data_IF_792578682697
#
_entry.id   IF_792578682697
#
_cell.length_a   1.000
_cell.length_b   1.000
_cell.length_c   1.000
_cell.angle_alpha   90.00
_cell.angle_beta   90.00
_cell.angle_gamma   90.00
#
_symmetry.space_group_name_H-M   'P 1'
#
loop_
_entity.id
_entity.type
_entity.pdbx_description
1 polymer ?
#
# COMPACT_ATOMS: atom_id res chain seq x y z
N UNK A 1 75.01 -15.94 -24.96
CA UNK A 1 74.24 -16.75 -24.16
C UNK A 1 75.59 -16.80 -22.30
N UNK A 2 75.61 -15.98 -22.31
CA UNK A 2 76.25 -16.17 -21.05
C UNK A 2 75.87 -16.06 -19.53
N UNK A 3 75.62 -17.23 -19.26
CA UNK A 3 74.84 -17.57 -17.55
C UNK A 3 74.94 -16.17 -16.82
N UNK A 4 74.37 -15.90 -16.20
CA UNK A 4 74.09 -15.23 -15.16
C UNK A 4 73.98 -16.69 -13.83
N UNK A 5 74.85 -16.73 -13.50
CA UNK A 5 74.98 -18.35 -12.33
C UNK A 5 74.66 -17.23 -10.74
N UNK A 6 73.81 -17.12 -10.78
CA UNK A 6 73.36 -16.68 -8.87
C UNK A 6 74.24 -17.26 -8.38
N UNK A 7 75.25 -17.41 -7.67
CA UNK A 7 75.99 -18.21 -6.84
C UNK A 7 75.06 -18.75 -5.82
N UNK A 8 74.72 -19.83 -5.51
CA UNK A 8 73.49 -20.04 -4.71
C UNK A 8 74.14 -20.57 -3.46
N UNK A 9 75.37 -19.96 -2.57
CA UNK A 9 76.00 -19.70 -1.37
C UNK A 9 74.95 -18.50 -0.14
N UNK A 10 74.56 -17.49 -1.41
CA UNK A 10 74.50 -16.04 -0.60
C UNK A 10 72.48 -16.18 -1.04
N UNK A 11 71.97 -16.81 -1.29
CA UNK A 11 70.65 -16.81 -1.13
C UNK A 11 70.02 -17.74 -0.30
N UNK A 12 69.56 -16.41 0.93
CA UNK A 12 68.92 -17.03 2.43
C UNK A 12 66.90 -17.01 1.88
N UNK A 13 66.48 -17.94 1.59
CA UNK A 13 64.79 -17.72 1.58
C UNK A 13 64.84 -18.00 2.64
N UNK A 14 63.72 -16.90 2.96
CA UNK A 14 63.00 -16.85 4.29
C UNK A 14 61.36 -17.01 4.05
N UNK A 15 61.08 -17.39 4.51
CA UNK A 15 59.66 -18.24 4.75
C UNK A 15 58.92 -17.14 5.99
N UNK A 16 58.57 -16.03 5.85
CA UNK A 16 57.48 -15.24 6.90
C UNK A 16 56.38 -15.34 6.64
N UNK A 17 56.09 -16.75 7.88
CA UNK A 17 54.37 -16.65 8.29
C UNK A 17 53.86 -15.40 9.63
N UNK A 18 53.18 -15.15 8.90
CA UNK A 18 52.15 -13.96 9.51
C UNK A 18 51.36 -14.16 10.59
N UNK A 19 51.21 -15.58 10.97
CA UNK A 19 50.49 -15.90 11.54
C UNK A 19 50.95 -16.42 12.93
N UNK A 20 52.15 -16.41 13.40
CA UNK A 20 53.06 -17.26 14.28
C UNK A 20 54.32 -16.37 14.52
N UNK A 21 54.37 -15.40 15.51
CA UNK A 21 55.11 -14.68 16.19
C UNK A 21 56.62 -15.82 17.32
N UNK A 22 57.39 -16.37 16.35
CA UNK A 22 58.72 -16.81 17.22
C UNK A 22 59.48 -17.73 16.35
N UNK A 23 60.55 -16.78 15.71
CA UNK A 23 61.31 -16.90 15.48
C UNK A 23 62.77 -17.01 16.37
N UNK A 24 63.55 -18.10 16.97
CA UNK A 24 64.81 -18.33 17.52
C UNK A 24 65.66 -18.03 16.75
N UNK A 25 66.53 -16.74 16.11
CA UNK A 25 67.86 -16.60 15.33
C UNK A 25 68.79 -15.99 16.46
N UNK A 26 70.05 -16.91 16.75
CA UNK A 26 70.70 -17.01 17.73
C UNK A 26 71.95 -15.79 16.46
N UNK A 27 71.89 -14.52 17.33
CA UNK A 27 72.48 -13.56 16.03
C UNK A 27 71.74 -12.10 15.92
N UNK A 28 72.13 -11.32 17.09
CA UNK A 28 71.93 -10.32 17.91
C UNK A 28 71.50 -8.62 16.28
N UNK A 29 72.08 -8.55 15.68
CA UNK A 29 71.76 -7.77 14.23
C UNK A 29 70.56 -8.32 13.46
N UNK A 30 70.89 -8.88 12.97
CA UNK A 30 69.75 -9.95 11.73
C UNK A 30 68.07 -9.99 12.53
N UNK A 31 67.83 -10.14 13.55
CA UNK A 31 66.67 -9.94 14.05
C UNK A 31 66.09 -8.64 14.01
N UNK A 32 66.38 -7.90 14.04
CA UNK A 32 65.74 -6.94 14.30
C UNK A 32 65.26 -5.89 13.06
N UNK A 33 66.54 -6.20 12.26
CA UNK A 33 66.00 -5.87 10.65
C UNK A 33 64.80 -6.84 9.88
N UNK A 34 64.79 -7.85 10.36
CA UNK A 34 63.71 -9.14 10.26
C UNK A 34 62.53 -8.44 10.77
N UNK A 35 62.44 -8.06 12.34
CA UNK A 35 61.45 -7.77 12.41
C UNK A 35 60.74 -5.89 12.00
N UNK A 36 62.04 -5.48 11.78
CA UNK A 36 61.60 -4.03 11.18
C UNK A 36 60.91 -3.96 9.37
N UNK A 37 61.48 -5.23 8.21
CA UNK A 37 60.80 -5.38 7.80
C UNK A 37 59.56 -5.67 7.84
N UNK A 38 59.31 -7.36 8.43
CA UNK A 38 57.24 -7.62 8.72
C UNK A 38 57.33 -6.40 9.14
N UNK A 39 57.29 -5.81 9.92
CA UNK A 39 56.49 -4.26 10.59
C UNK A 39 56.33 -3.29 9.34
N UNK A 40 57.07 -2.97 8.19
CA UNK A 40 56.87 -2.11 7.22
C UNK A 40 56.25 -2.96 6.54
N UNK A 41 56.32 -4.03 5.83
CA UNK A 41 55.41 -5.34 5.40
C UNK A 41 53.67 -5.05 5.70
N UNK A 42 53.69 -5.36 7.04
CA UNK A 42 52.19 -5.20 7.61
C UNK A 42 51.82 -3.86 7.24
N UNK A 43 52.51 -3.33 7.48
CA UNK A 43 52.42 -1.61 7.14
C UNK A 43 51.90 -1.09 6.05
N UNK A 44 52.71 -1.67 5.03
CA UNK A 44 52.49 -1.48 3.87
C UNK A 44 51.29 -2.03 3.07
N UNK A 45 51.08 -3.09 3.48
CA UNK A 45 49.59 -4.18 2.92
C UNK A 45 48.60 -3.41 3.79
N UNK A 46 48.39 -3.35 5.17
CA UNK A 46 47.50 -2.74 5.92
C UNK A 46 47.35 -0.89 5.29
N UNK A 47 48.04 -0.11 4.64
CA UNK A 47 47.51 1.09 3.73
C UNK A 47 47.08 0.50 2.63
N UNK A 48 47.82 -0.33 1.65
CA UNK A 48 47.11 -0.63 0.38
C UNK A 48 45.79 -1.14 0.21
N UNK A 49 45.20 -1.69 1.34
CA UNK A 49 43.81 -2.10 1.95
C UNK A 49 43.24 -1.10 2.10
N UNK A 50 43.47 -0.03 2.94
CA UNK A 50 42.83 0.80 3.27
C UNK A 50 42.63 1.82 2.23
N UNK A 51 43.37 1.83 1.15
CA UNK A 51 43.82 2.09 0.21
C UNK A 51 42.46 1.90 -0.95
N UNK A 52 42.81 0.70 -1.07
CA UNK A 52 41.53 0.02 -1.83
C UNK A 52 39.93 -0.06 -1.46
N UNK A 53 39.93 -0.21 -0.08
CA UNK A 53 38.35 -0.15 1.26
C UNK A 53 38.16 1.43 0.52
N UNK A 54 39.01 3.02 0.72
CA UNK A 54 38.80 3.58 0.06
C UNK A 54 38.45 4.21 -1.20
N UNK A 55 38.95 3.62 -1.76
CA UNK A 55 38.46 3.39 -3.57
C UNK A 55 37.28 3.14 -4.14
N UNK A 56 37.60 1.72 -3.13
CA UNK A 56 36.13 0.73 -3.41
C UNK A 56 34.82 2.16 -2.75
N UNK A 57 34.88 2.81 -1.63
CA UNK A 57 34.23 3.33 -1.07
C UNK A 57 33.61 5.09 -1.58
N UNK A 58 34.41 5.28 -2.49
CA UNK A 58 34.14 6.39 -3.07
C UNK A 58 33.33 6.18 -4.66
N UNK A 59 33.77 5.35 -5.54
CA UNK A 59 33.31 4.56 -6.46
C UNK A 59 31.78 4.63 -6.59
N UNK A 60 31.06 5.61 -5.78
CA UNK A 60 28.84 5.80 -6.14
C UNK A 60 28.62 4.30 -6.31
N UNK A 61 28.52 3.90 -4.92
CA UNK A 61 27.27 2.55 -5.02
C UNK A 61 26.63 2.46 -5.70
N UNK A 62 26.89 1.55 -6.90
CA UNK A 62 26.16 1.11 -8.01
C UNK A 62 26.84 -0.32 -8.10
N UNK A 63 26.45 -1.16 -6.96
CA UNK A 63 26.85 -3.03 -6.72
C UNK A 63 24.94 -2.99 -6.59
N UNK A 64 24.76 -3.35 -7.66
CA UNK A 64 23.10 -4.12 -8.17
C UNK A 64 23.36 -5.42 -7.83
N UNK A 65 24.81 -5.67 -8.21
CA UNK A 65 24.88 -7.42 -8.65
C UNK A 65 26.58 -7.74 -8.55
N UNK A 66 27.15 -7.23 -7.42
CA UNK A 66 28.48 -7.32 -6.53
C UNK A 66 28.40 -7.03 -5.31
N UNK A 67 29.29 -8.28 -5.07
CA UNK A 67 29.43 -7.74 -3.21
C UNK A 67 31.07 -8.34 -2.88
N UNK A 68 31.57 -7.32 -2.09
CA UNK A 68 33.01 -6.92 -1.95
C UNK A 68 33.84 -7.68 -1.14
N UNK A 69 34.24 -8.70 -1.31
CA UNK A 69 34.85 -9.92 0.17
C UNK A 69 35.13 -9.54 1.01
N UNK A 70 36.35 -8.41 0.62
CA UNK A 70 36.81 -7.33 1.59
C UNK A 70 35.94 -6.72 2.91
N UNK A 71 34.41 -6.62 2.28
CA UNK A 71 33.74 -5.93 3.13
C UNK A 71 32.34 -6.92 4.16
N UNK A 72 32.99 -8.43 3.65
CA UNK A 72 32.38 -9.33 4.73
C UNK A 72 31.88 -9.19 5.93
N UNK A 73 33.06 -8.60 6.58
CA UNK A 73 33.11 -8.50 7.78
C UNK A 73 32.89 -6.95 8.71
N UNK A 74 32.38 -5.98 7.62
CA UNK A 74 31.96 -4.66 7.75
C UNK A 74 30.43 -4.48 8.15
N UNK A 75 30.28 -4.77 9.55
CA UNK A 75 28.92 -4.19 9.65
C UNK A 75 27.87 -3.15 8.90
N UNK A 76 28.50 -1.87 9.25
CA UNK A 76 28.48 -1.28 8.57
C UNK A 76 27.88 -1.25 6.88
N UNK A 77 28.93 -1.45 6.18
CA UNK A 77 28.86 -1.97 4.77
C UNK A 77 27.72 -2.68 4.57
N UNK A 78 27.74 -3.70 5.04
CA UNK A 78 26.25 -4.67 4.98
C UNK A 78 25.20 -3.98 5.22
N UNK A 79 25.02 -3.73 6.69
CA UNK A 79 23.72 -3.27 6.52
C UNK A 79 23.46 -1.76 5.84
N UNK A 80 23.92 -0.63 5.16
CA UNK A 80 24.06 0.13 4.31
C UNK A 80 23.80 -0.55 2.70
N UNK A 81 24.38 -1.48 2.55
CA UNK A 81 23.80 -2.41 1.38
C UNK A 81 22.82 -3.04 0.97
N UNK A 82 22.10 -3.65 2.16
CA UNK A 82 20.38 -3.85 2.45
C UNK A 82 19.56 -3.24 2.56
N UNK A 83 19.99 -1.90 3.16
CA UNK A 83 19.26 -0.95 3.06
C UNK A 83 18.92 -0.11 1.50
N UNK A 84 19.85 -0.27 0.66
CA UNK A 84 19.62 0.16 -0.51
C UNK A 84 19.52 -0.70 -1.61
N UNK A 85 20.07 -1.86 -1.32
CA UNK A 85 19.32 -2.72 -2.23
C UNK A 85 18.56 -3.77 -2.03
N UNK A 86 18.16 -4.11 -0.70
CA UNK A 86 17.07 -4.89 0.18
C UNK A 86 18.14 -6.56 -0.10
N UNK A 87 19.72 -6.57 0.22
CA UNK A 87 19.87 -8.11 -0.01
C UNK A 87 21.25 -7.71 0.01
N UNK A 88 22.36 -8.80 1.37
CA UNK A 88 23.59 -8.36 1.59
C UNK A 88 24.33 -9.47 2.86
N UNK A 89 23.01 -9.90 3.93
CA UNK A 89 23.93 -11.15 4.48
C UNK A 89 23.55 -12.09 4.06
N UNK A 90 23.48 -12.71 2.84
CA UNK A 90 24.00 -13.85 2.28
C UNK A 90 25.48 -14.12 2.08
N UNK A 91 25.98 -12.89 1.87
CA UNK A 91 27.56 -12.62 1.37
C UNK A 91 28.43 -12.02 2.98
N UNK A 92 27.49 -12.16 3.82
CA UNK A 92 28.22 -11.80 5.12
C UNK A 92 29.11 -12.92 5.59
N UNK A 93 30.33 -12.50 6.64
CA UNK A 93 30.98 -13.79 7.12
C UNK A 93 30.48 -14.88 7.94
N UNK A 94 31.04 -15.97 7.99
CA UNK A 94 30.10 -16.44 9.49
C UNK A 94 29.84 -16.20 10.51
N UNK A 95 30.84 -15.36 11.18
CA UNK A 95 30.95 -14.32 12.19
C UNK A 95 29.80 -13.73 12.25
N UNK A 96 29.47 -12.94 11.42
CA UNK A 96 28.19 -11.63 11.34
C UNK A 96 27.21 -12.56 11.48
N UNK A 97 27.29 -13.43 10.72
CA UNK A 97 25.72 -14.67 10.60
C UNK A 97 25.53 -15.16 11.60
N UNK A 98 26.52 -14.91 12.93
CA UNK A 98 25.85 -15.74 13.83
C UNK A 98 25.93 -14.20 15.12
N UNK A 99 26.49 -13.14 14.49
CA UNK A 99 26.36 -11.90 15.52
C UNK A 99 24.81 -11.86 15.57
N UNK A 100 24.09 -12.04 17.08
CA UNK A 100 22.49 -11.52 17.54
C UNK A 100 22.68 -10.20 17.47
N UNK A 101 23.01 -9.58 17.47
CA UNK A 101 22.68 -8.12 17.55
C UNK A 101 22.99 -7.42 16.15
N UNK A 102 24.02 -7.94 15.62
CA UNK A 102 23.95 -7.27 14.19
C UNK A 102 23.19 -7.96 13.36
N UNK A 103 22.38 -9.23 13.46
CA UNK A 103 21.44 -9.84 12.88
C UNK A 103 20.38 -9.42 12.96
N UNK A 104 19.72 -8.78 14.31
CA UNK A 104 18.84 -8.13 15.15
C UNK A 104 18.76 -6.89 14.08
N UNK A 105 19.71 -5.96 14.03
CA UNK A 105 19.57 -4.89 12.55
C UNK A 105 19.27 -4.95 11.56
N UNK A 106 19.50 -6.06 10.95
CA UNK A 106 19.30 -6.64 9.43
C UNK A 106 17.76 -6.81 9.44
N UNK A 107 16.99 -7.49 10.55
CA UNK A 107 15.98 -7.61 10.71
C UNK A 107 14.63 -6.58 10.80
N UNK A 108 15.45 -5.07 11.49
CA UNK A 108 14.87 -4.25 11.12
C UNK A 108 14.42 -3.35 10.08
N UNK A 109 15.17 -3.71 9.22
CA UNK A 109 15.00 -3.62 7.71
C UNK A 109 14.23 -4.19 7.42
N UNK A 110 15.39 -5.36 6.49
CA UNK A 110 14.74 -6.22 6.10
C UNK A 110 14.67 -7.56 6.69
N UNK A 111 13.36 -8.31 6.96
CA UNK A 111 13.27 -9.69 7.61
C UNK A 111 13.44 -10.65 6.80
N UNK A 112 13.39 -10.87 5.21
CA UNK A 112 13.81 -11.92 4.41
C UNK A 112 15.21 -12.67 4.77
N UNK A 113 15.72 -11.30 5.05
CA UNK A 113 17.97 -11.77 5.00
C UNK A 113 17.74 -12.21 5.74
N UNK A 114 17.19 -13.12 6.80
CA UNK A 114 16.96 -13.62 8.30
C UNK A 114 17.48 -15.47 7.56
N UNK A 115 16.95 -15.45 6.64
CA UNK A 115 17.27 -16.91 5.90
C UNK A 115 18.39 -17.28 5.70
N UNK A 116 19.10 -16.21 5.88
CA UNK A 116 21.15 -16.38 5.72
C UNK A 116 21.23 -16.39 6.67
N UNK A 117 21.16 -16.03 8.04
CA UNK A 117 21.29 -15.85 9.40
C UNK A 117 22.23 -17.74 9.61
N UNK A 118 22.97 -17.58 10.80
CA UNK A 118 23.28 -18.92 11.31
C UNK A 118 22.46 -20.08 11.72
N UNK A 119 21.92 -20.94 11.76
CA UNK A 119 21.49 -22.41 12.24
C UNK A 119 21.39 -21.80 13.39
N UNK A 120 22.62 -22.20 14.23
CA UNK A 120 22.44 -21.60 15.66
C UNK A 120 21.83 -21.00 16.23
N UNK A 121 21.59 -19.63 15.70
CA UNK A 121 20.75 -18.02 15.49
C UNK A 121 19.56 -18.81 15.73
N UNK A 122 19.28 -19.09 14.71
CA UNK A 122 17.75 -19.30 13.90
C UNK A 122 17.61 -20.85 15.39
N UNK A 123 17.90 -21.39 15.94
CA UNK A 123 17.43 -22.15 16.96
C UNK A 123 17.10 -21.72 18.27
N UNK A 124 18.04 -20.38 18.29
CA UNK A 124 17.61 -20.02 19.64
C UNK A 124 16.33 -18.86 20.02
N UNK A 125 15.76 -19.55 20.92
CA UNK A 125 13.94 -18.93 21.45
C UNK A 125 14.08 -17.58 21.32
N UNK A 126 15.31 -16.78 22.32
CA UNK A 126 14.86 -15.41 22.79
C UNK A 126 15.24 -14.94 21.55
N UNK A 127 16.11 -14.84 20.11
CA UNK A 127 16.00 -14.46 19.18
C UNK A 127 14.89 -14.53 18.35
N UNK A 128 14.74 -15.53 17.89
CA UNK A 128 13.56 -15.95 17.15
C UNK A 128 12.14 -15.00 17.58
N UNK A 129 11.87 -14.92 19.05
CA UNK A 129 10.78 -14.03 19.76
C UNK A 129 11.15 -12.54 19.02
N UNK A 130 11.77 -12.23 19.35
CA UNK A 130 12.95 -10.98 19.01
C UNK A 130 12.72 -10.66 17.74
N UNK A 131 12.98 -11.23 16.66
CA UNK A 131 12.88 -11.05 15.22
C UNK A 131 10.92 -11.13 14.54
N UNK A 132 10.70 -12.03 15.51
CA UNK A 132 9.35 -11.94 15.06
C UNK A 132 8.55 -10.55 15.54
N UNK A 133 9.20 -10.36 16.74
CA UNK A 133 8.15 -9.06 17.07
C UNK A 133 8.81 -7.97 16.20
N UNK A 134 9.60 -7.65 15.25
CA UNK A 134 10.53 -6.90 14.76
C UNK A 134 10.24 -7.15 13.09
N UNK A 135 9.89 -8.10 12.61
CA UNK A 135 9.04 -8.68 11.45
C UNK A 135 8.71 -9.70 11.35
N UNK A 136 7.11 -9.45 11.35
CA UNK A 136 6.37 -11.06 11.41
C UNK A 136 6.67 -11.79 10.05
N UNK A 137 7.11 -11.76 8.75
CA UNK A 137 7.18 -11.86 7.81
C UNK A 137 7.87 -12.80 8.05
N UNK A 138 9.25 -13.28 8.98
CA UNK A 138 10.11 -13.61 9.07
C UNK A 138 9.45 -15.83 9.27
N UNK A 139 8.16 -15.55 9.69
CA UNK A 139 7.58 -16.44 10.28
C UNK A 139 7.39 -17.99 9.12
N UNK A 140 6.98 -17.25 7.96
CA UNK A 140 7.30 -17.64 6.71
C UNK A 140 8.38 -18.55 6.04
N UNK A 141 10.10 -18.24 6.49
CA UNK A 141 10.86 -18.40 6.14
C UNK A 141 11.66 -20.02 6.84
N UNK A 142 11.05 -19.92 8.40
CA UNK A 142 11.40 -20.66 9.10
C UNK A 142 10.53 -21.80 9.08
N UNK A 143 10.82 -23.21 8.25
CA UNK A 143 9.95 -24.18 7.87
C UNK A 143 11.06 -25.56 8.89
N UNK A 144 11.37 -25.35 9.53
CA UNK A 144 12.05 -26.60 9.63
C UNK A 144 11.88 -26.70 11.46
N UNK A 145 11.02 -26.34 12.13
CA UNK A 145 11.14 -26.30 13.83
C UNK A 145 9.28 -27.53 13.98
N UNK A 146 9.80 -28.15 15.34
CA UNK A 146 8.87 -28.70 16.29
C UNK A 146 7.65 -27.91 16.45
N UNK A 147 6.56 -28.39 16.43
CA UNK A 147 5.15 -28.09 16.26
C UNK A 147 4.78 -27.20 17.75
N UNK A 148 5.02 -26.98 18.99
CA UNK A 148 4.99 -26.66 20.32
C UNK A 148 5.87 -25.04 19.87
N UNK A 149 6.87 -25.11 19.77
CA UNK A 149 7.53 -23.74 19.02
C UNK A 149 6.54 -22.70 18.49
N UNK A 150 6.06 -23.49 17.54
CA UNK A 150 5.41 -22.89 16.20
C UNK A 150 4.10 -21.91 16.76
N UNK A 151 3.55 -22.94 17.61
CA UNK A 151 1.98 -22.52 18.50
C UNK A 151 2.43 -21.30 19.58
N UNK A 152 3.51 -21.92 20.16
CA UNK A 152 4.01 -19.87 20.97
C UNK A 152 4.49 -18.96 20.22
N UNK A 153 5.21 -19.03 18.85
CA UNK A 153 5.25 -17.81 18.25
C UNK A 153 4.20 -17.37 18.00
N UNK A 154 3.00 -18.23 16.98
CA UNK A 154 2.01 -17.45 16.64
C UNK A 154 1.26 -16.99 17.36
N UNK A 155 1.42 -17.60 19.06
CA UNK A 155 0.25 -16.68 20.07
C UNK A 155 0.66 -15.21 20.01
N UNK A 156 2.63 -14.55 20.41
CA UNK A 156 2.99 -14.04 20.48
C UNK A 156 3.29 -13.00 19.04
N UNK A 157 3.19 -13.60 17.97
CA UNK A 157 2.70 -12.70 16.64
C UNK A 157 1.50 -12.20 16.51
N UNK A 158 0.29 -12.78 16.87
CA UNK A 158 -1.04 -12.13 16.80
C UNK A 158 -1.76 -11.27 18.13
N UNK A 159 -0.43 -11.78 19.12
CA UNK A 159 -0.86 -10.64 20.18
C UNK A 159 -0.49 -9.52 20.16
N UNK A 160 0.57 -9.03 19.24
CA UNK A 160 0.96 -7.74 18.69
C UNK A 160 0.28 -7.11 18.06
N UNK A 161 -0.19 -7.81 16.84
CA UNK A 161 -0.72 -7.62 15.98
C UNK A 161 -1.64 -8.60 15.38
N UNK A 162 -3.07 -8.48 15.27
CA UNK A 162 -3.90 -9.72 14.63
C UNK A 162 -3.97 -10.20 13.40
N UNK A 163 -3.67 -8.70 12.60
CA UNK A 163 -2.98 -8.99 10.79
C UNK A 163 -2.14 -10.06 10.86
N UNK A 164 -1.31 -10.12 11.65
CA UNK A 164 -0.13 -11.28 11.69
C UNK A 164 -0.48 -12.60 11.55
N UNK A 165 -2.28 -12.94 11.93
CA UNK A 165 -2.41 -13.97 11.71
C UNK A 165 -2.34 -14.80 10.03
N UNK A 166 -2.10 -13.20 8.70
CA UNK A 166 -1.80 -14.21 7.52
C UNK A 166 -0.62 -14.70 7.12
N UNK A 167 0.50 -14.22 8.22
CA UNK A 167 1.68 -14.96 8.32
C UNK A 167 1.68 -16.37 9.15
N UNK A 168 0.56 -16.58 9.68
CA UNK A 168 0.52 -17.84 10.40
C UNK A 168 0.75 -18.99 9.65
N UNK A 169 1.34 -20.05 9.85
CA UNK A 169 1.10 -21.19 9.09
C UNK A 169 -0.16 -21.94 8.89
N UNK A 170 -0.66 -22.54 8.05
CA UNK A 170 -1.73 -23.12 7.82
C UNK A 170 -2.34 -24.20 8.47
N UNK A 171 -1.67 -24.88 9.17
CA UNK A 171 -1.76 -25.96 10.44
C UNK A 171 -2.30 -25.25 11.54
N UNK A 172 -1.84 -24.32 12.01
CA UNK A 172 -1.91 -23.10 12.95
C UNK A 172 -3.08 -22.03 12.62
N UNK A 173 -2.88 -21.95 11.37
CA UNK A 173 -4.22 -20.29 11.27
C UNK A 173 -5.79 -21.03 11.35
N UNK A 174 -5.94 -22.41 11.75
CA UNK A 174 -7.57 -22.55 12.10
C UNK A 174 -7.06 -23.57 13.42
N UNK A 175 -6.43 -22.90 14.23
CA UNK A 175 -6.18 -23.02 15.26
C UNK A 175 -6.81 -21.96 16.13
N UNK A 176 -7.88 -22.92 17.29
CA UNK A 176 -8.95 -22.08 17.80
C UNK A 176 -8.52 -20.51 18.81
N UNK A 177 -7.72 -21.22 19.63
CA UNK A 177 -7.05 -19.89 20.65
C UNK A 177 -5.44 -19.06 20.24
N UNK A 178 -5.16 -19.56 18.89
CA UNK A 178 -4.65 -18.17 18.16
C UNK A 178 -5.26 -17.13 17.08
N UNK A 179 -6.28 -17.99 16.69
CA UNK A 179 -7.69 -16.56 15.91
C UNK A 179 -8.26 -16.36 17.07
N UNK A 180 -8.70 -16.76 17.99
CA UNK A 180 -9.57 -16.15 18.81
C UNK A 180 -8.70 -14.80 19.66
N UNK A 181 -7.46 -15.09 19.65
CA UNK A 181 -6.73 -14.03 20.52
C UNK A 181 -5.91 -13.02 18.62
N UNK A 182 -6.33 -13.24 17.64
CA UNK A 182 -5.86 -12.52 16.73
C UNK A 182 -7.23 -11.38 16.54
N UNK A 183 -8.29 -12.05 16.29
CA UNK A 183 -9.30 -11.44 15.85
C UNK A 183 -9.86 -10.71 17.63
N UNK A 184 -9.54 -10.88 18.55
CA UNK A 184 -9.77 -10.30 19.59
C UNK A 184 -8.50 -9.25 19.68
N UNK A 185 -7.76 -8.85 19.14
CA UNK A 185 -6.26 -8.00 19.02
C UNK A 185 -6.77 -7.12 17.67
N UNK A 186 -7.41 -7.63 16.51
CA UNK A 186 -7.87 -7.22 15.68
C UNK A 186 -9.00 -7.75 14.85
N UNK A 187 -9.76 -6.85 14.41
CA UNK A 187 -11.33 -7.17 13.95
C UNK A 187 -10.68 -7.69 12.65
N UNK A 188 -10.14 -6.77 12.32
CA UNK A 188 -9.95 -7.32 10.72
C UNK A 188 -8.85 -8.62 10.57
N UNK A 189 -8.25 -9.59 11.36
CA UNK A 189 -8.24 -10.61 11.59
C UNK A 189 -9.33 -11.83 10.88
N UNK A 190 -10.28 -11.00 10.58
CA UNK A 190 -11.57 -11.93 10.11
C UNK A 190 -11.30 -12.31 8.79
N UNK A 191 -11.11 -10.98 8.36
CA UNK A 191 -10.94 -11.45 6.74
C UNK A 191 -9.38 -12.69 5.94
N UNK A 192 -9.02 -12.79 6.97
CA UNK A 192 -7.69 -13.82 6.88
C UNK A 192 -8.43 -14.83 7.14
N UNK A 193 -9.53 -15.45 7.99
CA UNK A 193 -10.19 -17.10 8.14
C UNK A 193 -11.10 -16.97 7.08
N UNK A 194 -10.68 -18.35 6.92
CA UNK A 194 -11.90 -19.26 5.66
C UNK A 194 -13.15 -19.20 6.31
N UNK A 195 -14.35 -19.28 5.13
CA UNK A 195 -15.65 -19.46 5.42
C UNK A 195 -16.28 -20.62 6.44
N UNK A 196 -15.32 -22.07 6.13
CA UNK A 196 -15.32 -22.70 6.53
C UNK A 196 -15.24 -23.47 8.39
N UNK A 197 -14.46 -22.19 8.54
CA UNK A 197 -13.90 -22.40 9.65
C UNK A 197 -14.75 -21.76 11.00
N UNK A 198 -14.60 -20.26 10.14
CA UNK A 198 -15.76 -19.59 10.66
C UNK A 198 -17.39 -20.22 11.40
N UNK A 199 -17.74 -20.67 9.99
CA UNK A 199 -19.08 -21.66 10.31
C UNK A 199 -18.83 -22.91 11.13
N UNK A 200 -17.92 -23.39 11.64
CA UNK A 200 -17.80 -24.14 12.88
C UNK A 200 -17.52 -23.52 13.98
N UNK A 201 -17.36 -21.91 14.16
CA UNK A 201 -16.31 -21.54 15.12
C UNK A 201 -17.20 -20.24 15.28
N UNK A 202 -18.67 -20.36 15.52
CA UNK A 202 -19.47 -18.97 15.62
C UNK A 202 -18.95 -18.26 17.08
N UNK A 203 -18.84 -18.94 17.92
CA UNK A 203 -18.41 -18.34 19.42
C UNK A 203 -16.74 -17.25 18.95
N UNK A 204 -16.14 -17.75 18.00
CA UNK A 204 -15.22 -16.34 18.01
C UNK A 204 -15.56 -15.39 17.05
N UNK A 205 -16.61 -15.70 16.24
CA UNK A 205 -17.38 -14.20 16.02
C UNK A 205 -18.06 -13.58 16.39
N UNK A 206 -18.65 -14.51 17.74
CA UNK A 206 -19.12 -13.49 18.91
C UNK A 206 -18.28 -12.63 19.65
N UNK A 207 -17.73 -13.15 20.02
CA UNK A 207 -16.54 -12.62 20.73
C UNK A 207 -15.74 -11.25 19.81
N UNK A 208 -15.51 -11.42 18.48
CA UNK A 208 -15.11 -10.50 17.76
C UNK A 208 -16.12 -9.27 17.70
N UNK A 209 -17.45 -9.49 17.26
CA UNK A 209 -18.74 -8.57 17.55
C UNK A 209 -18.90 -7.39 18.85
N UNK A 210 -18.80 -8.75 20.09
CA UNK A 210 -18.77 -8.38 21.33
C UNK A 210 -17.80 -7.17 21.95
N UNK A 211 -16.41 -7.45 21.00
CA UNK A 211 -15.34 -6.50 21.33
C UNK A 211 -15.61 -5.20 20.32
N UNK A 212 -15.60 -5.09 19.49
CA UNK A 212 -15.72 -4.33 18.00
C UNK A 212 -16.69 -5.03 17.35
N UNK A 213 -18.07 -4.17 17.47
CA UNK A 213 -19.00 -4.38 16.60
C UNK A 213 -19.12 -4.38 15.05
N UNK A 214 -18.01 -3.88 14.94
CA UNK A 214 -17.28 -3.15 13.12
C UNK A 214 -17.00 -4.52 12.60
N UNK A 215 -16.93 -5.94 13.61
CA UNK A 215 -16.70 -7.00 12.86
C UNK A 215 -17.51 -7.97 12.51
N UNK A 216 -18.85 -7.51 12.01
CA UNK A 216 -19.78 -7.64 11.36
C UNK A 216 -19.42 -7.29 9.74
N UNK A 217 -18.61 -6.51 9.45
CA UNK A 217 -18.32 -6.01 7.86
C UNK A 217 -17.66 -7.72 7.51
N UNK A 218 -17.10 -8.57 8.35
CA UNK A 218 -16.36 -9.96 8.33
C UNK A 218 -17.02 -10.86 8.23
N UNK A 219 -18.17 -10.91 8.29
CA UNK A 219 -19.17 -12.24 8.98
C UNK A 219 -19.79 -13.12 7.48
N UNK A 220 -19.03 -13.94 7.37
CA UNK A 220 -19.95 -14.91 6.47
C UNK A 220 -21.51 -14.56 5.95
N UNK A 221 -22.19 -14.41 4.46
CA UNK A 221 -23.40 -13.74 4.74
C UNK A 221 -24.11 -15.01 4.92
N UNK A 222 -23.47 -16.74 4.90
CA UNK A 222 -24.41 -17.79 5.53
C UNK A 222 -24.77 -17.66 6.87
N UNK A 223 -23.61 -16.68 7.55
CA UNK A 223 -23.71 -17.08 9.07
C UNK A 223 -24.56 -16.11 9.54
N UNK A 224 -24.73 -14.73 8.80
CA UNK A 224 -26.13 -13.86 8.77
C UNK A 224 -27.36 -14.12 8.71
N UNK A 225 -27.33 -14.85 8.05
CA UNK A 225 -28.81 -15.71 7.41
C UNK A 225 -29.27 -16.79 8.90
N UNK A 226 -28.21 -17.34 9.89
CA UNK A 226 -28.53 -18.43 10.77
C UNK A 226 -29.50 -17.63 11.69
N UNK A 227 -30.93 -17.06 11.76
CA UNK A 227 -30.91 -16.74 12.91
C UNK A 227 -31.01 -16.96 14.13
N UNK A 228 -30.58 -18.28 14.94
CA UNK A 228 -30.21 -18.26 16.22
C UNK A 228 -28.55 -17.84 16.33
N UNK A 229 -28.33 -17.78 15.48
CA UNK A 229 -26.78 -17.11 15.62
C UNK A 229 -27.58 -15.51 15.64
N UNK A 230 -27.92 -14.78 14.86
CA UNK A 230 -27.96 -13.58 15.18
C UNK A 230 -28.84 -13.58 16.02
N UNK A 231 -30.20 -13.88 16.85
CA UNK A 231 -30.57 -13.96 17.62
C UNK A 231 -29.67 -13.59 19.07
N UNK A 232 -28.62 -14.87 19.09
CA UNK A 232 -27.86 -14.71 20.10
C UNK A 232 -27.30 -13.78 20.34
N UNK A 233 -26.50 -13.15 18.35
CA UNK A 233 -25.68 -12.09 18.49
C UNK A 233 -26.04 -10.72 19.09
N UNK A 234 -27.62 -10.40 19.00
CA UNK A 234 -27.93 -9.73 19.22
C UNK A 234 -28.43 -9.11 20.93
N UNK A 235 -28.89 -10.25 21.59
CA UNK A 235 -29.28 -10.00 22.74
C UNK A 235 -27.98 -10.06 23.70
N UNK A 236 -26.90 -10.42 23.04
CA UNK A 236 -25.53 -10.04 23.51
C UNK A 236 -25.10 -8.45 23.01
N UNK A 237 -25.06 -8.29 21.91
CA UNK A 237 -24.80 -6.82 21.91
C UNK A 237 -25.52 -5.37 21.94
N UNK A 238 -26.71 -5.74 21.95
CA UNK A 238 -27.82 -4.70 22.60
C UNK A 238 -28.59 -5.44 23.65
N UNK A 239 -28.60 -5.37 25.04
CA UNK A 239 -29.43 -6.30 25.86
C UNK A 239 -30.70 -5.63 25.69
N UNK A 240 -31.08 -4.51 25.14
CA UNK A 240 -32.59 -4.29 25.09
C UNK A 240 -33.50 -5.24 24.76
N UNK A 241 -32.66 -6.28 23.41
CA UNK A 241 -33.50 -7.38 23.41
C UNK A 241 -33.37 -8.18 23.70
N UNK A 242 -33.26 -8.65 24.81
CA UNK A 242 -32.83 -9.48 25.66
C UNK A 242 -34.02 -10.66 25.50
N UNK A 243 -34.92 -9.84 25.84
CA UNK A 243 -36.67 -10.29 25.52
C UNK A 243 -36.86 -11.32 24.20
N UNK A 244 -36.27 -11.09 23.17
CA UNK A 244 -36.31 -11.58 21.79
C UNK A 244 -36.40 -13.09 22.55
N UNK A 245 -37.55 -14.07 21.50
CA UNK A 245 -37.76 -15.31 21.30
C UNK A 245 -37.47 -15.73 20.09
N UNK A 246 -37.44 -14.98 19.26
CA UNK A 246 -37.20 -15.33 17.78
C UNK A 246 -36.33 -14.15 17.10
N UNK A 247 -35.58 -14.16 15.91
CA UNK A 247 -35.00 -13.44 15.09
C UNK A 247 -35.14 -13.11 13.72
N UNK A 248 -35.90 -12.44 13.61
CA UNK A 248 -36.41 -11.80 12.18
C UNK A 248 -35.98 -10.45 11.44
N UNK A 249 -35.34 -10.38 10.36
CA UNK A 249 -35.18 -9.05 9.39
C UNK A 249 -36.44 -8.40 9.43
N UNK A 250 -37.42 -8.21 9.12
CA UNK A 250 -38.78 -7.64 9.04
C UNK A 250 -38.88 -6.94 10.57
N UNK A 251 -38.48 -7.15 11.60
CA UNK A 251 -38.63 -6.74 12.99
C UNK A 251 -38.12 -4.96 12.63
N UNK A 252 -38.81 -3.81 12.25
CA UNK A 252 -38.14 -2.56 12.58
C UNK A 252 -37.21 -2.15 13.37
N UNK A 253 -37.44 -2.36 14.77
CA UNK A 253 -36.60 -1.82 15.64
C UNK A 253 -35.28 -2.72 15.80
N UNK A 254 -35.16 -3.92 14.89
CA UNK A 254 -34.23 -4.65 15.43
C UNK A 254 -33.40 -4.12 14.17
N UNK A 255 -34.15 -3.91 12.80
CA UNK A 255 -33.24 -3.87 11.71
C UNK A 255 -32.47 -2.36 11.67
N UNK A 256 -32.94 -1.40 12.52
CA UNK A 256 -32.43 -0.15 12.29
C UNK A 256 -31.22 -0.33 13.28
N UNK A 257 -30.99 -1.40 14.17
CA UNK A 257 -29.61 -1.16 15.39
C UNK A 257 -28.97 -1.96 14.77
N UNK A 258 -29.38 -2.81 13.31
CA UNK A 258 -28.54 -3.68 12.14
C UNK A 258 -28.02 -2.46 11.75
N UNK A 259 -28.23 -1.68 10.63
CA UNK A 259 -28.03 -0.93 10.30
C UNK A 259 -27.06 0.45 10.31
N UNK A 260 -27.46 0.60 11.72
CA UNK A 260 -26.83 1.63 12.55
C UNK A 260 -25.11 0.86 12.87
N UNK A 261 -24.87 -0.24 12.63
CA UNK A 261 -23.66 -0.52 13.13
C UNK A 261 -23.04 -1.42 11.55
N UNK A 262 -23.86 -1.96 11.00
CA UNK A 262 -23.34 -2.76 9.42
C UNK A 262 -24.30 -1.67 8.10
N UNK A 263 -24.65 -1.03 7.41
CA UNK A 263 -25.65 -0.52 6.77
C UNK A 263 -25.76 -1.45 5.19
N UNK A 264 -24.40 -2.49 5.33
CA UNK A 264 -24.61 -3.83 4.60
C UNK A 264 -26.01 -4.64 4.94
N UNK A 265 -25.94 -4.83 6.05
CA UNK A 265 -27.02 -5.61 6.98
C UNK A 265 -28.62 -5.13 6.16
N UNK A 266 -29.06 -4.27 5.77
CA UNK A 266 -30.15 -4.15 4.94
C UNK A 266 -30.56 -4.86 3.80
N UNK A 267 -29.42 -5.63 3.30
CA UNK A 267 -29.48 -6.38 2.17
C UNK A 267 -30.78 -7.45 2.56
N UNK A 268 -30.75 -7.64 3.94
CA UNK A 268 -31.57 -9.15 4.60
C UNK A 268 -32.96 -8.23 5.13
N UNK A 269 -33.21 -7.06 4.76
CA UNK A 269 -34.25 -6.10 5.22
C UNK A 269 -35.40 -6.95 4.33
N UNK A 270 -36.61 -6.66 4.83
CA UNK A 270 -37.74 -6.89 4.13
C UNK A 270 -38.18 -6.25 3.13
N UNK A 271 -38.83 -6.02 2.11
CA UNK A 271 -39.31 -5.00 0.96
C UNK A 271 -39.71 -3.84 1.83
N UNK A 272 -40.66 -4.02 2.47
CA UNK A 272 -41.39 -2.89 3.49
C UNK A 272 -40.28 -2.00 4.04
N UNK A 273 -39.25 -2.85 4.87
CA UNK A 273 -38.28 -1.95 5.68
C UNK A 273 -37.16 -1.42 4.31
N UNK A 274 -36.92 -2.04 3.54
CA UNK A 274 -36.10 -1.13 2.30
C UNK A 274 -36.78 -0.25 1.63
N UNK A 275 -38.08 -0.02 2.23
CA UNK A 275 -38.62 1.62 1.60
C UNK A 275 -38.57 2.42 2.84
N UNK A 276 -39.33 1.83 4.01
CA UNK A 276 -38.51 2.48 5.19
C UNK A 276 -37.42 3.92 5.49
N UNK A 277 -38.02 5.01 4.82
CA UNK A 277 -37.02 6.11 4.76
C UNK A 277 -36.18 6.51 5.80
N UNK A 278 -36.49 5.99 6.96
CA UNK A 278 -35.43 6.22 8.64
C UNK A 278 -34.88 4.82 8.68
N UNK A 279 -34.66 4.03 8.35
CA UNK A 279 -33.95 2.42 8.26
C UNK A 279 -32.97 3.23 6.96
N UNK A 280 -33.88 3.28 5.80
CA UNK A 280 -32.55 3.72 4.73
C UNK A 280 -31.93 4.70 4.83
N UNK A 281 -32.14 5.96 5.85
CA UNK A 281 -31.39 7.38 5.97
C UNK A 281 -30.51 6.54 7.31
N UNK A 282 -30.50 6.09 8.13
CA UNK A 282 -29.53 5.82 8.93
C UNK A 282 -28.73 4.71 8.33
N UNK A 283 -29.03 3.93 7.51
CA UNK A 283 -27.82 2.68 6.60
C UNK A 283 -27.30 3.85 6.00
N UNK A 284 -27.74 4.87 5.00
CA UNK A 284 -26.84 5.74 4.14
C UNK A 284 -25.89 7.00 4.91
N UNK A 285 -26.15 7.34 5.86
CA UNK A 285 -25.85 8.12 6.46
C UNK A 285 -24.98 7.92 7.52
N UNK A 286 -25.33 7.35 8.88
CA UNK A 286 -24.63 7.35 10.16
C UNK A 286 -23.19 6.03 10.03
N UNK A 287 -23.83 5.07 9.26
CA UNK A 287 -22.43 4.05 8.95
C UNK A 287 -21.68 4.55 7.64
N UNK A 288 -22.41 5.50 6.62
CA UNK A 288 -21.75 6.43 5.70
C UNK A 288 -20.56 7.40 5.92
N UNK A 289 -20.67 7.88 7.12
CA UNK A 289 -19.95 8.83 7.62
C UNK A 289 -18.89 8.40 8.54
N UNK A 290 -18.74 6.83 8.76
CA UNK A 290 -17.72 6.42 9.57
C UNK A 290 -16.67 5.89 8.23
N UNK A 291 -17.21 5.56 7.62
CA UNK A 291 -16.09 4.35 6.28
C UNK A 291 -16.20 4.67 5.12
N UNK A 292 -14.94 4.31 3.98
CA UNK A 292 -15.12 4.71 3.00
C UNK A 292 -14.91 3.27 2.24
N UNK A 293 -15.86 2.42 2.54
CA UNK A 293 -15.89 1.31 1.90
C UNK A 293 -17.47 1.28 1.42
N UNK A 294 -17.81 -0.03 -0.20
CA UNK A 294 -18.58 0.09 -0.78
C UNK A 294 -20.19 0.47 -0.57
N UNK A 295 -20.04 1.91 -0.78
CA UNK A 295 -21.80 2.33 -0.47
C UNK A 295 -22.49 1.78 -1.58
N UNK A 296 -21.90 1.30 -2.76
CA UNK A 296 -22.69 0.62 -3.98
C UNK A 296 -23.28 -0.12 -3.66
N UNK A 297 -23.06 -1.37 -2.44
CA UNK A 297 -23.79 -2.53 -2.05
C UNK A 297 -25.04 -2.09 -1.46
N UNK A 298 -24.80 -0.89 -0.16
CA UNK A 298 -25.96 -0.69 0.51
C UNK A 298 -27.50 0.12 -0.80
N UNK A 299 -26.45 0.92 -1.68
CA UNK A 299 -27.46 1.71 -1.81
C UNK A 299 -28.18 0.69 -3.18
N UNK A 300 -27.69 -0.27 -3.80
CA UNK A 300 -28.25 -1.54 -4.68
C UNK A 300 -29.38 -1.91 -4.28
N UNK A 301 -29.72 -1.87 -3.11
CA UNK A 301 -31.12 -2.48 -2.53
C UNK A 301 -32.18 -1.65 -1.54
N UNK A 302 -31.74 -0.67 -2.41
CA UNK A 302 -32.53 0.69 -1.51
C UNK A 302 -33.82 0.75 -2.61
N UNK A 303 -35.02 0.88 -2.62
CA UNK A 303 -36.18 0.94 -3.09
C UNK A 303 -36.07 1.60 -4.33
N UNK A 304 -37.12 1.77 -5.69
CA UNK A 304 -37.20 3.25 -6.58
C UNK A 304 -37.94 4.50 -5.86
N UNK A 305 -38.57 4.37 -4.95
CA UNK A 305 -39.54 5.66 -4.53
C UNK A 305 -38.35 5.94 -3.83
N UNK A 306 -37.92 5.81 -2.81
CA UNK A 306 -36.03 6.46 -1.81
C UNK A 306 -35.28 7.00 -2.80
N UNK A 307 -35.03 6.35 -3.97
CA UNK A 307 -34.07 6.60 -4.95
C UNK A 307 -34.77 7.77 -5.79
N UNK A 308 -35.92 8.53 -5.64
CA UNK A 308 -36.54 9.58 -6.04
C UNK A 308 -36.51 10.57 -4.71
N UNK A 309 -36.25 9.97 -3.76
CA UNK A 309 -36.09 11.16 -2.23
C UNK A 309 -35.18 12.32 -2.59
N UNK A 310 -35.66 13.25 -3.29
CA UNK A 310 -34.48 14.45 -3.15
C UNK A 310 -33.51 14.97 -1.54
N UNK A 311 -34.11 14.64 -0.81
CA UNK A 311 -33.82 15.02 0.03
C UNK A 311 -32.41 13.87 0.88
N UNK A 312 -33.15 12.36 0.59
CA UNK A 312 -32.01 11.60 0.93
C UNK A 312 -30.90 11.66 0.09
N UNK A 313 -31.38 11.81 -1.54
CA UNK A 313 -30.22 11.66 -2.14
C UNK A 313 -29.28 12.75 -1.93
N UNK A 314 -29.54 13.84 -1.32
CA UNK A 314 -28.78 15.08 -1.57
C UNK A 314 -28.28 14.88 0.03
N UNK A 315 -28.29 14.89 0.89
CA UNK A 315 -28.31 13.78 1.99
C UNK A 315 -26.63 13.17 2.01
N UNK A 316 -26.65 12.42 1.07
CA UNK A 316 -25.80 11.37 0.61
C UNK A 316 -24.91 11.55 -0.18
N UNK A 317 -25.21 12.70 -0.96
CA UNK A 317 -23.96 13.41 -1.69
C UNK A 317 -23.39 14.52 -1.26
N UNK A 318 -23.58 14.81 -0.09
CA UNK A 318 -23.48 15.82 0.63
C UNK A 318 -22.08 15.41 1.78
N UNK A 319 -22.66 14.24 2.40
CA UNK A 319 -21.79 13.77 3.29
C UNK A 319 -21.44 12.50 2.59
N UNK A 320 -21.34 11.97 1.19
CA UNK A 320 -20.26 11.38 1.17
C UNK A 320 -18.59 11.55 0.88
N UNK A 321 -17.71 10.35 1.87
CA UNK A 321 -16.32 10.77 1.42
C UNK A 321 -15.50 10.24 0.11
N UNK A 322 -16.63 9.56 -0.37
CA UNK A 322 -16.31 8.67 -1.82
C UNK A 322 -16.13 9.67 -3.07
N UNK A 323 -14.94 10.01 -3.09
CA UNK A 323 -14.29 10.70 -4.40
C UNK A 323 -14.97 10.49 -6.09
N UNK A 324 -15.87 9.07 -5.62
CA UNK A 324 -16.40 8.88 -6.89
C UNK A 324 -17.40 8.88 -7.44
N UNK A 325 -18.07 9.75 -8.10
CA UNK A 325 -19.34 10.58 -8.45
C UNK A 325 -20.90 9.25 -8.71
N UNK A 326 -20.47 7.92 -8.02
CA UNK A 326 -21.57 6.88 -8.33
C UNK A 326 -22.72 7.20 -7.39
N UNK A 327 -22.92 8.44 -6.40
CA UNK A 327 -23.71 8.46 -5.78
C UNK A 327 -25.09 8.69 -6.53
N UNK A 328 -25.07 9.90 -7.41
CA UNK A 328 -25.83 9.89 -8.64
C UNK A 328 -26.26 8.59 -9.39
N UNK A 329 -25.53 7.31 -9.69
CA UNK A 329 -25.73 6.24 -10.47
C UNK A 329 -26.93 4.95 -9.84
N UNK A 330 -27.81 5.70 -8.31
CA UNK A 330 -28.42 5.42 -7.41
C UNK A 330 -29.86 5.99 -8.11
N UNK A 331 -29.70 7.58 -8.00
CA UNK A 331 -30.62 8.50 -8.03
C UNK A 331 -31.35 7.90 -9.13
N UNK A 332 -32.55 8.34 -8.99
CA UNK A 332 -33.64 8.05 -10.29
C UNK A 332 -32.97 9.07 -11.70
N UNK A 333 -34.09 8.59 -12.71
CA UNK A 333 -33.50 9.45 -13.84
C UNK A 333 -34.62 11.04 -13.61
N UNK A 334 -35.24 11.28 -13.23
CA UNK A 334 -35.48 12.51 -12.53
C UNK A 334 -34.55 13.22 -11.95
N UNK A 335 -34.24 12.45 -10.63
CA UNK A 335 -33.05 13.32 -9.68
C UNK A 335 -31.92 14.00 -10.86
N UNK A 336 -31.06 12.96 -11.46
CA UNK A 336 -30.54 12.92 -12.27
C UNK A 336 -30.92 13.92 -13.26
N UNK A 337 -31.81 14.69 -13.57
CA UNK A 337 -32.36 15.96 -14.48
C UNK A 337 -32.47 17.10 -13.53
N UNK A 338 -32.18 16.94 -12.17
CA UNK A 338 -32.13 17.77 -11.31
C UNK A 338 -30.99 18.73 -10.96
N UNK A 339 -31.38 19.66 -11.44
CA UNK A 339 -30.29 20.75 -11.16
C UNK A 339 -28.88 20.68 -10.24
N UNK A 340 -29.94 20.78 -8.86
CA UNK A 340 -29.72 20.97 -7.25
C UNK A 340 -28.71 19.53 -7.03
N UNK A 341 -29.18 18.75 -7.32
CA UNK A 341 -28.81 16.84 -7.28
C UNK A 341 -27.01 16.65 -7.92
N UNK A 342 -27.27 17.32 -9.21
CA UNK A 342 -26.17 17.34 -9.96
C UNK A 342 -25.13 18.36 -9.68
N UNK A 343 -25.53 19.30 -9.61
CA UNK A 343 -24.91 20.12 -9.07
C UNK A 343 -24.17 20.17 -7.77
N UNK A 344 -24.54 19.94 -6.36
CA UNK A 344 -24.02 19.14 -5.88
C UNK A 344 -22.72 18.13 -5.56
N UNK A 345 -23.83 17.05 -6.66
CA UNK A 345 -22.29 15.86 -7.36
C UNK A 345 -21.12 16.04 -7.40
N UNK A 346 -21.32 16.90 -8.54
CA UNK A 346 -20.60 17.98 -9.40
C UNK A 346 -19.53 18.68 -8.90
N UNK A 347 -19.63 19.13 -7.99
CA UNK A 347 -18.86 20.75 -6.99
C UNK A 347 -17.93 19.13 -6.26
N UNK A 348 -18.40 17.80 -5.63
CA UNK A 348 -17.55 17.29 -5.32
C UNK A 348 -16.74 16.54 -6.18
N UNK A 349 -17.40 15.50 -7.01
CA UNK A 349 -16.22 15.08 -8.36
C UNK A 349 -16.96 15.39 -9.53
N UNK A 350 -16.15 16.26 -10.55
CA UNK A 350 -16.95 16.68 -11.86
C UNK A 350 -16.73 15.44 -12.70
N UNK A 351 -16.86 13.74 -12.37
CA UNK A 351 -17.17 12.99 -13.00
C UNK A 351 -18.31 12.75 -13.16
N UNK A 352 -18.95 13.65 -12.08
CA UNK A 352 -20.73 12.92 -12.08
C UNK A 352 -21.50 13.49 -13.22
N UNK A 353 -20.90 14.39 -13.43
CA UNK A 353 -21.56 15.25 -15.31
C UNK A 353 -21.79 13.69 -16.54
N UNK A 354 -21.17 12.73 -16.07
CA UNK A 354 -21.33 11.50 -17.28
C UNK A 354 -22.74 10.84 -16.64
N UNK A 355 -23.36 10.93 -15.29
CA UNK A 355 -24.64 10.18 -15.12
C UNK A 355 -25.77 11.69 -15.44
N UNK A 356 -25.40 12.61 -15.57
CA UNK A 356 -26.21 13.53 -15.85
C UNK A 356 -27.40 13.52 -16.44
N UNK A 357 -28.19 13.81 -17.00
CA UNK A 357 -29.33 14.24 -18.19
C UNK A 357 -29.12 15.08 -19.02
N UNK A 358 -29.45 14.81 -20.34
CA UNK A 358 -28.84 15.30 -21.72
C UNK A 358 -29.13 16.90 -21.42
N UNK A 359 -29.92 16.89 -21.07
CA UNK A 359 -30.48 18.47 -20.87
C UNK A 359 -29.19 19.16 -19.73
N UNK A 360 -28.89 18.91 -18.47
CA UNK A 360 -27.75 19.06 -17.67
C UNK A 360 -26.83 18.81 -18.16
N UNK A 361 -26.29 18.28 -19.30
CA UNK A 361 -25.29 18.09 -20.29
C UNK A 361 -25.02 19.19 -21.02
N UNK A 362 -26.34 19.69 -21.50
CA UNK A 362 -25.91 21.19 -21.84
C UNK A 362 -26.07 22.02 -21.12
N UNK A 363 -26.55 22.29 -20.11
CA UNK A 363 -26.10 23.24 -19.04
C UNK A 363 -25.03 23.83 -18.62
N UNK A 364 -24.51 24.86 -19.19
CA UNK A 364 -23.24 26.01 -19.21
C UNK A 364 -22.68 25.58 -17.64
N UNK A 365 -23.66 26.02 -16.80
CA UNK A 365 -23.33 26.12 -14.99
C UNK A 365 -22.59 24.88 -14.64
N UNK A 366 -23.43 23.36 -14.70
CA UNK A 366 -23.03 22.82 -14.71
C UNK A 366 -21.91 22.01 -15.03
N UNK A 367 -21.84 22.00 -16.53
CA UNK A 367 -20.57 21.69 -17.01
C UNK A 367 -19.33 22.46 -16.70
N UNK A 368 -19.37 23.84 -16.65
CA UNK A 368 -18.11 24.71 -16.02
C UNK A 368 -17.79 24.02 -14.57
N UNK A 369 -19.15 24.22 -13.58
CA UNK A 369 -18.71 23.15 -12.70
C UNK A 369 -17.96 21.96 -12.31
N UNK A 370 -17.95 21.08 -13.40
CA UNK A 370 -17.60 19.81 -13.41
C UNK A 370 -15.96 19.87 -14.29
N UNK A 371 -15.97 20.58 -15.23
CA UNK A 371 -14.17 20.66 -15.91
C UNK A 371 -13.63 21.36 -14.78
N UNK A 372 -14.16 22.59 -14.30
CA UNK A 372 -13.10 22.78 -13.15
C UNK A 372 -12.55 21.91 -11.83
N UNK A 373 -13.30 20.81 -11.91
CA UNK A 373 -13.12 20.02 -11.33
C UNK A 373 -12.46 18.45 -11.37
N UNK A 374 -12.83 18.34 -12.92
CA UNK A 374 -12.43 17.10 -13.66
C UNK A 374 -12.42 17.44 -14.61
N UNK A 375 -11.32 18.05 -15.61
CA UNK A 375 -11.24 18.95 -17.05
C UNK A 375 -11.46 18.08 -18.54
N UNK A 376 -11.18 16.30 -17.87
CA UNK A 376 -11.57 15.43 -19.03
C UNK A 376 -13.16 15.49 -19.11
N UNK A 377 -13.72 15.78 -18.10
CA UNK A 377 -14.90 15.67 -17.94
C UNK A 377 -16.62 16.51 -19.27
N UNK A 378 -15.35 17.24 -20.12
CA UNK A 378 -15.36 17.80 -20.92
C UNK A 378 -16.37 16.94 -22.22
N UNK A 379 -15.52 15.64 -21.96
CA UNK A 379 -16.39 14.73 -22.85
C UNK A 379 -17.65 14.54 -22.65
N UNK A 380 -18.03 14.72 -21.67
CA UNK A 380 -19.72 14.16 -21.16
C UNK A 380 -20.59 15.34 -21.65
N UNK A 381 -20.14 16.49 -21.58
CA UNK A 381 -20.92 17.66 -22.38
C UNK A 381 -21.08 17.34 -23.87
N UNK A 382 -22.47 18.33 -24.18
CA UNK A 382 -23.09 17.92 -25.06
C UNK A 382 -22.04 18.89 -26.19
N UNK A 383 -22.05 18.55 -27.44
CA UNK A 383 -21.73 18.72 -28.74
C UNK A 383 -21.47 20.67 -28.52
N UNK A 384 -22.27 21.24 -28.48
CA UNK A 384 -22.41 22.69 -28.11
C UNK A 384 -21.36 23.73 -27.31
N UNK A 385 -21.27 23.02 -26.48
CA UNK A 385 -20.52 23.34 -25.05
C UNK A 385 -19.02 22.79 -25.16
N UNK A 386 -18.25 21.78 -25.86
CA UNK A 386 -17.08 21.21 -26.13
C UNK A 386 -16.77 22.53 -27.70
N UNK A 387 -17.73 23.22 -27.87
CA UNK A 387 -17.34 24.47 -28.97
C UNK A 387 -17.64 25.59 -28.25
N UNK A 388 -18.30 25.95 -26.61
CA UNK A 388 -17.73 26.96 -26.09
C UNK A 388 -16.50 27.28 -25.95
N UNK A 389 -16.15 28.17 -26.04
CA UNK A 389 -14.59 28.72 -25.99
C UNK A 389 -14.43 28.59 -23.96
N UNK A 390 -15.10 29.30 -23.52
CA UNK A 390 -15.16 29.44 -22.37
C UNK A 390 -15.09 28.24 -21.40
N UNK A 391 -15.93 26.95 -21.78
CA UNK A 391 -15.95 25.98 -20.99
C UNK A 391 -14.34 25.10 -21.54
N UNK A 392 -14.42 24.98 -22.63
CA UNK A 392 -13.40 24.42 -23.28
C UNK A 392 -11.74 25.07 -22.79
N UNK A 393 -11.44 26.47 -22.54
CA UNK A 393 -10.51 27.26 -21.78
C UNK A 393 -10.48 26.57 -20.31
N UNK A 394 -11.73 26.47 -19.39
CA UNK A 394 -11.45 25.99 -17.89
C UNK A 394 -11.29 24.73 -18.21
N UNK A 395 -11.68 23.41 -18.89
CA UNK A 395 -11.33 22.45 -18.98
C UNK A 395 -9.91 22.09 -19.42
N UNK A 396 -9.13 22.70 -20.47
CA UNK A 396 -7.95 22.73 -20.51
C UNK A 396 -7.10 23.26 -19.73
N UNK A 397 -7.34 24.28 -18.88
CA UNK A 397 -6.51 24.80 -17.73
C UNK A 397 -6.28 23.85 -16.35
N UNK A 398 -7.37 23.06 -16.54
CA UNK A 398 -7.65 21.57 -15.42
C UNK A 398 -6.48 20.88 -15.33
N UNK A 399 -6.60 20.54 -16.88
CA UNK A 399 -6.29 19.38 -17.61
C UNK A 399 -5.64 19.72 -18.86
N UNK A 400 -4.28 19.78 -19.05
CA UNK A 400 -4.67 20.14 -20.77
C UNK A 400 -4.74 19.09 -21.86
N UNK A 401 -4.93 17.61 -21.47
CA UNK A 401 -5.08 16.40 -22.09
C UNK A 401 -6.94 16.80 -22.66
N UNK A 402 -7.77 17.87 -21.63
CA UNK A 402 -9.16 17.85 -22.12
C UNK A 402 -9.09 18.26 -23.64
N UNK A 403 -8.14 18.93 -24.12
CA UNK A 403 -8.05 19.30 -25.69
C UNK A 403 -8.62 18.41 -26.48
N UNK A 404 -8.47 16.97 -26.35
CA UNK A 404 -8.65 16.02 -26.86
C UNK A 404 -10.25 15.59 -27.40
N UNK A 405 -10.87 16.59 -26.19
CA UNK A 405 -12.23 15.99 -26.00
C UNK A 405 -13.14 17.32 -26.61
N UNK A 406 -12.42 18.19 -26.75
CA UNK A 406 -13.58 19.49 -27.50
C UNK A 406 -13.64 19.47 -28.84
N UNK A 407 -14.33 20.48 -29.05
CA UNK A 407 -14.88 20.40 -30.59
C UNK A 407 -13.44 20.65 -31.59
N UNK A 408 -13.73 20.47 -32.94
CA UNK A 408 -12.65 20.22 -34.13
C UNK A 408 -12.24 22.62 -34.21
N UNK A 409 -13.51 23.30 -33.71
CA UNK A 409 -13.10 24.83 -33.76
C UNK A 409 -12.24 25.19 -32.39
N UNK A 410 -12.06 24.26 -31.46
CA UNK A 410 -11.35 24.65 -30.47
C UNK A 410 -10.02 23.93 -30.35
N UNK A 411 -9.77 23.36 -31.17
CA UNK A 411 -8.58 22.34 -31.86
C UNK A 411 -7.81 23.44 -32.54
N UNK A 412 -8.17 23.89 -33.36
CA UNK A 412 -7.89 25.06 -34.32
C UNK A 412 -7.53 26.29 -33.74
N UNK A 413 -7.89 26.82 -32.19
CA UNK A 413 -7.77 27.59 -31.22
C UNK A 413 -6.34 27.38 -31.09
N UNK A 414 -5.62 29.13 -31.59
CA UNK A 414 -4.18 28.85 -31.21
C UNK A 414 -4.28 29.32 -29.26
N UNK A 415 -4.75 30.15 -28.79
CA UNK A 415 -4.88 30.27 -27.52
C UNK A 415 -5.23 29.06 -26.87
N UNK A 416 -6.05 28.34 -27.20
CA UNK A 416 -6.97 27.25 -26.33
C UNK A 416 -5.98 26.21 -26.27
N UNK A 417 -4.82 25.69 -27.55
CA UNK A 417 -4.15 25.02 -27.51
C UNK A 417 -2.83 25.10 -27.16
N UNK A 418 -2.35 26.73 -26.77
CA UNK A 418 -1.28 27.04 -26.49
C UNK A 418 -1.45 26.51 -24.56
N UNK A 419 -2.52 26.93 -24.28
CA UNK A 419 -3.06 26.93 -22.64
C UNK A 419 -3.47 25.45 -22.65
N UNK A 420 -3.77 24.28 -22.91
CA UNK A 420 -3.68 23.02 -23.22
C UNK A 420 -2.16 22.32 -23.06
N UNK A 421 -1.68 23.01 -23.66
CA UNK A 421 0.31 22.62 -24.25
C UNK A 421 0.86 23.00 -22.49
N UNK A 422 0.87 24.19 -22.09
CA UNK A 422 1.11 24.49 -20.74
C UNK A 422 0.66 23.85 -19.64
N UNK A 423 -0.67 22.88 -19.57
CA UNK A 423 -1.34 22.17 -18.73
C UNK A 423 -0.80 20.53 -19.30
N UNK A 424 -0.10 20.25 -19.86
CA UNK A 424 0.51 19.03 -20.10
C UNK A 424 -0.29 18.35 -21.46
N UNK A 425 -1.16 19.17 -22.12
CA UNK A 425 -1.77 18.78 -23.47
C UNK A 425 -0.90 17.85 -24.22
N UNK A 426 -1.60 17.23 -24.94
CA UNK A 426 -0.90 16.64 -26.59
C UNK A 426 -0.94 17.30 -27.71
N UNK A 427 -0.05 17.43 -28.24
CA UNK A 427 0.40 18.32 -30.00
C UNK A 427 -0.82 16.89 -30.75
N UNK A 428 -0.77 15.53 -30.34
CA UNK A 428 -1.85 14.67 -30.96
C UNK A 428 -3.05 15.10 -31.46
N UNK A 429 -3.43 16.47 -30.56
CA UNK A 429 -4.80 16.40 -30.91
C UNK A 429 -5.28 18.19 -31.25
N UNK A 430 -4.19 18.58 -31.62
CA UNK A 430 -4.47 19.97 -32.69
C UNK A 430 -4.85 19.92 -33.71
N UNK A 431 -5.57 20.96 -34.58
CA UNK A 431 -5.85 20.68 -36.15
C UNK A 431 -4.09 20.46 -36.89
N UNK A 432 -4.58 19.86 -37.77
CA UNK A 432 -3.57 19.80 -38.74
C UNK A 432 -2.95 20.95 -39.46
N UNK A 433 -4.08 22.19 -39.29
CA UNK A 433 -3.71 23.87 -39.71
C UNK A 433 -2.66 24.26 -39.26
N UNK A 434 -2.91 24.03 -37.53
CA UNK A 434 -1.89 24.73 -36.89
C UNK A 434 -0.46 24.01 -36.57
N UNK A 435 -0.45 22.84 -36.81
CA UNK A 435 0.67 21.96 -36.73
C UNK A 435 1.57 22.17 -37.81
N UNK A 436 0.85 22.86 -39.19
CA UNK A 436 1.84 23.35 -40.35
C UNK A 436 2.13 24.78 -40.14
N UNK A 437 1.64 25.31 -39.33
CA UNK A 437 1.95 26.98 -38.91
C UNK A 437 3.31 26.82 -37.92
N UNK A 438 4.65 26.98 -38.69
CA UNK A 438 6.15 27.22 -37.69
C UNK A 438 6.43 28.59 -36.75
N UNK A 439 5.27 29.45 -37.15
CA UNK A 439 5.36 30.30 -35.78
C UNK A 439 4.91 29.99 -34.86
N UNK A 440 4.08 29.03 -34.86
CA UNK A 440 3.02 28.73 -33.61
C UNK A 440 3.81 27.09 -33.08
N UNK A 441 4.76 26.16 -33.77
CA UNK A 441 5.61 25.49 -33.22
C UNK A 441 6.56 26.01 -32.63
N UNK A 442 6.94 27.02 -32.87
CA UNK A 442 7.95 27.72 -32.34
C UNK A 442 7.99 28.36 -30.87
N UNK A 443 6.25 28.85 -30.57
CA UNK A 443 5.60 29.43 -29.08
C UNK A 443 5.32 27.77 -28.86
N UNK A 444 4.80 27.04 -29.29
CA UNK A 444 4.87 25.49 -28.61
C UNK A 444 6.03 25.30 -27.86
N UNK A 445 7.29 25.14 -29.00
CA UNK A 445 8.88 24.81 -28.27
C UNK A 445 8.88 25.40 -26.73
N UNK A 446 8.95 27.01 -26.97
CA UNK A 446 8.79 28.09 -26.10
C UNK A 446 8.27 27.71 -24.62
N UNK A 447 7.17 27.33 -25.15
CA UNK A 447 6.32 26.77 -23.80
C UNK A 447 6.53 25.37 -23.04
N UNK A 448 7.28 24.28 -23.79
CA UNK A 448 7.75 23.55 -23.27
C UNK A 448 8.83 23.27 -22.27
N UNK A 449 10.03 24.12 -22.93
CA UNK A 449 10.79 24.45 -22.59
C UNK A 449 10.90 25.24 -20.86
N UNK A 450 9.87 25.60 -20.54
CA UNK A 450 9.60 25.96 -19.14
C UNK A 450 9.15 25.07 -18.05
N UNK A 451 7.96 24.25 -18.69
CA UNK A 451 7.63 23.13 -18.07
C UNK A 451 8.74 22.56 -17.69
N UNK A 452 9.79 22.24 -18.03
CA UNK A 452 10.61 21.15 -17.88
C UNK A 452 11.99 21.81 -16.79
N UNK A 453 11.98 23.17 -16.75
CA UNK A 453 12.47 23.43 -15.76
C UNK A 453 11.92 23.34 -14.39
N UNK A 454 10.54 23.72 -14.45
CA UNK A 454 9.58 23.84 -13.31
C UNK A 454 9.77 22.55 -12.32
N UNK A 455 9.90 21.43 -12.80
CA UNK A 455 9.93 20.15 -12.27
C UNK A 455 11.38 19.46 -11.81
N UNK A 456 12.34 20.32 -12.42
CA UNK A 456 13.62 20.74 -11.77
C UNK A 456 13.91 21.55 -10.43
N UNK A 457 12.81 22.00 -9.78
CA UNK A 457 12.82 22.50 -8.53
C UNK A 457 12.23 22.38 -7.15
N UNK A 458 11.20 20.86 -7.41
CA UNK A 458 10.73 20.15 -6.18
C UNK A 458 12.13 19.55 -5.38
#
# INVERSE_FOLDING_TARGET
MDDLLINSEHVKLILLDFSNSFYSFDGNYELNDLRRLESSLKKKFSLQQEGKKKWLLNRELKYSDFFPVEFMNDKEFILNHIKKYDYGLQFASTQLKQDREFVLKVVQHKGEELQFASYDLLQDKEFQLIAVKQSPSFFRISSSYARDKKEFLSLEMVQQNGLNLIHVPCNFSQDRDIVLTAVKQNREALQYIGDSFMISNKEIILEAIKKDKKALEFVPKVILLDCEFMLRMIKEIFPEFSHLNSFDYSQKEVMMKLVQENGKLLEFASSELKNDRDIVSNAVTKWFLRFASNVRDTLEHVSAELRNDKELVLHTVRHTVIQEGFCLNYASDQLKSDKEVVLTAVRKNGYGLCLASKGLKNDKEVVLTAVSKYGCGLKYASEELRNDREVVLEAVRQNGSALGYAGEMMKGDKEIVLEAIKHGGSLKYVSRELLSDKQFLLRVAKCGYKNTMMYQKK
#
